data_IF_146848677629
#
_entry.id   IF_146848677629
#
_cell.length_a   1.000
_cell.length_b   1.000
_cell.length_c   1.000
_cell.angle_alpha   90.00
_cell.angle_beta   90.00
_cell.angle_gamma   90.00
#
_symmetry.space_group_name_H-M   'P 1'
#
loop_
_entity.id
_entity.type
_entity.pdbx_description
1 polymer ?
#
# COMPACT_ATOMS: atom_id res chain seq x y z
N UNK A 1 20.65 32.28 25.71
CA UNK A 1 20.65 30.86 26.41
C UNK A 1 19.44 30.32 26.54
N UNK A 2 18.59 30.89 27.33
CA UNK A 2 17.00 30.20 27.57
C UNK A 2 16.39 29.62 26.46
N UNK A 3 16.26 30.01 25.10
CA UNK A 3 15.80 29.76 24.15
C UNK A 3 15.92 28.09 23.68
N UNK A 4 17.38 28.00 23.34
CA UNK A 4 17.77 26.37 23.71
C UNK A 4 17.31 25.20 24.72
N UNK A 5 17.19 25.80 25.26
CA UNK A 5 16.77 24.78 26.74
C UNK A 5 14.99 24.05 26.31
N UNK A 6 14.25 25.30 26.37
CA UNK A 6 12.94 25.15 25.68
C UNK A 6 12.63 24.42 24.52
N UNK A 7 13.61 24.75 23.29
CA UNK A 7 13.59 23.51 22.24
C UNK A 7 14.00 22.24 22.65
N UNK A 8 14.85 21.86 23.04
CA UNK A 8 15.56 20.41 23.50
C UNK A 8 14.57 20.32 24.61
N UNK A 9 13.82 20.89 25.47
CA UNK A 9 12.38 20.17 26.23
C UNK A 9 11.32 20.08 25.35
N UNK A 10 10.79 20.67 23.94
CA UNK A 10 9.79 20.07 23.06
C UNK A 10 9.98 19.33 22.35
N UNK A 11 11.82 19.54 21.72
CA UNK A 11 12.36 17.88 21.18
C UNK A 11 12.13 16.92 21.63
N UNK A 12 12.14 16.72 23.03
CA UNK A 12 12.24 15.66 23.93
C UNK A 12 10.74 15.27 24.15
N UNK A 13 9.73 15.86 24.65
CA UNK A 13 8.25 15.75 24.56
C UNK A 13 7.91 14.77 23.20
N UNK A 14 7.96 15.61 21.99
CA UNK A 14 8.13 15.07 20.92
C UNK A 14 7.68 13.87 20.42
N UNK A 15 9.26 13.64 20.46
CA UNK A 15 9.83 12.38 20.52
C UNK A 15 9.41 11.24 21.51
N UNK A 16 9.36 11.72 22.70
CA UNK A 16 8.21 10.49 23.97
C UNK A 16 6.68 10.23 23.21
N UNK A 17 6.07 11.57 22.60
CA UNK A 17 4.74 11.06 22.25
C UNK A 17 5.19 9.84 21.24
N UNK A 18 5.81 10.75 20.13
CA UNK A 18 5.75 9.46 19.17
C UNK A 18 6.62 7.98 19.52
N UNK A 19 7.47 7.97 20.30
CA UNK A 19 7.66 6.35 20.94
C UNK A 19 6.12 5.93 21.31
N UNK A 20 5.42 6.60 22.51
CA UNK A 20 4.67 6.32 23.00
C UNK A 20 2.96 5.99 21.87
N UNK A 21 2.82 6.39 20.41
CA UNK A 21 1.60 6.54 19.96
C UNK A 21 2.44 5.15 19.54
N UNK A 22 3.63 4.99 18.69
CA UNK A 22 4.33 3.37 17.78
C UNK A 22 5.50 2.84 18.76
N UNK A 23 4.91 1.89 19.71
CA UNK A 23 5.85 1.64 20.67
C UNK A 23 6.83 0.53 19.50
N UNK A 24 6.67 0.06 18.94
CA UNK A 24 6.77 -1.11 17.59
C UNK A 24 8.15 -0.54 17.03
N UNK A 25 8.34 0.37 16.76
CA UNK A 25 9.13 1.78 16.19
C UNK A 25 9.59 2.77 16.93
N UNK A 26 9.79 2.94 18.18
CA UNK A 26 10.18 3.50 19.17
C UNK A 26 11.70 3.45 19.00
N UNK A 27 12.42 2.72 18.27
CA UNK A 27 14.09 2.59 18.37
C UNK A 27 14.39 3.11 17.06
N UNK A 28 13.68 3.44 16.07
CA UNK A 28 13.92 3.80 14.34
C UNK A 28 12.83 5.42 14.43
N UNK A 29 12.52 5.61 15.40
CA UNK A 29 11.87 7.03 15.15
C UNK A 29 11.83 8.11 14.55
N UNK A 30 13.30 8.46 14.82
CA UNK A 30 14.41 9.60 13.75
C UNK A 30 15.66 8.75 12.58
N UNK A 31 16.13 7.61 12.64
CA UNK A 31 16.89 6.73 12.14
C UNK A 31 16.51 5.46 12.25
N UNK A 32 16.81 4.88 11.00
CA UNK A 32 16.85 3.29 10.75
C UNK A 32 15.93 2.37 10.69
N UNK A 33 16.12 1.15 10.04
CA UNK A 33 14.70 0.64 9.80
C UNK A 33 13.72 0.18 11.11
N UNK A 34 12.41 0.22 10.24
CA UNK A 34 11.33 0.36 10.65
C UNK A 34 10.10 -0.41 10.17
N UNK A 35 9.18 -1.20 10.75
CA UNK A 35 7.98 -1.64 9.88
C UNK A 35 6.62 -0.91 10.07
N UNK A 36 5.92 -0.77 9.25
CA UNK A 36 4.92 0.50 9.12
C UNK A 36 3.74 -0.12 9.60
N UNK A 37 2.79 0.37 11.21
CA UNK A 37 1.94 -0.27 11.99
C UNK A 37 0.68 0.74 11.54
N UNK A 38 -0.10 -0.15 12.41
CA UNK A 38 -1.70 0.54 12.29
C UNK A 38 -1.50 2.27 12.99
N UNK A 39 -0.38 2.64 14.13
CA UNK A 39 -0.10 3.93 14.36
C UNK A 39 1.25 4.46 14.10
N UNK A 40 1.96 4.04 13.03
CA UNK A 40 2.81 4.66 12.02
C UNK A 40 2.39 6.05 11.59
N UNK A 41 2.62 6.88 11.67
CA UNK A 41 2.28 8.05 11.28
C UNK A 41 2.51 8.54 9.90
N UNK A 42 2.95 7.34 9.24
CA UNK A 42 3.43 7.61 8.04
C UNK A 42 2.05 6.44 7.11
N UNK A 43 1.38 5.62 8.10
CA UNK A 43 0.52 4.57 7.20
C UNK A 43 -1.04 5.80 6.19
N UNK A 44 -1.06 5.41 5.12
CA UNK A 44 -1.28 5.26 3.99
C UNK A 44 -0.85 6.64 3.27
N UNK A 45 0.33 7.25 3.96
CA UNK A 45 1.10 8.73 2.91
C UNK A 45 1.69 7.64 1.87
N UNK A 46 2.16 8.52 0.65
CA UNK A 46 2.94 8.21 -0.46
C UNK A 46 4.15 8.23 -0.10
N UNK A 47 5.05 7.71 -0.58
CA UNK A 47 6.68 7.42 -0.64
C UNK A 47 6.57 8.37 -1.67
N UNK A 48 7.42 9.53 -1.18
CA UNK A 48 8.29 10.59 -2.60
C UNK A 48 9.42 9.81 -3.65
N UNK A 49 9.70 8.66 -3.52
CA UNK A 49 10.59 8.45 -4.26
C UNK A 49 9.63 6.89 -5.25
N UNK A 50 8.79 6.46 -4.84
CA UNK A 50 8.15 5.36 -5.65
C UNK A 50 6.43 5.58 -6.01
N UNK A 51 6.32 6.72 -5.35
CA UNK A 51 4.93 7.29 -5.07
C UNK A 51 3.65 6.26 -4.59
N UNK A 52 4.49 4.52 -3.86
CA UNK A 52 3.05 3.87 -3.41
C UNK A 52 2.90 4.75 -1.94
N UNK A 53 1.62 4.15 -1.39
CA UNK A 53 1.59 4.60 0.30
C UNK A 53 1.93 3.80 0.75
N UNK A 54 2.19 3.35 1.96
CA UNK A 54 2.75 3.06 2.71
C UNK A 54 1.18 2.03 3.51
N UNK A 55 1.47 0.17 3.70
CA UNK A 55 0.97 -0.34 3.87
C UNK A 55 1.31 -0.68 5.71
N UNK A 56 0.76 -1.54 6.39
CA UNK A 56 0.99 -1.76 7.73
C UNK A 56 1.88 -3.52 6.83
N UNK A 57 2.98 -3.62 7.82
CA UNK A 57 4.34 -4.42 7.20
C UNK A 57 5.14 -4.36 6.22
N UNK A 58 4.87 -3.26 5.76
CA UNK A 58 5.42 -2.58 4.77
C UNK A 58 6.99 -2.20 5.90
N UNK A 59 8.08 -2.84 5.26
CA UNK A 59 9.45 -2.42 5.84
C UNK A 59 10.06 -0.86 4.66
N UNK A 60 10.22 -0.81 6.19
CA UNK A 60 10.72 1.15 5.82
C UNK A 60 12.24 1.41 6.17
N UNK A 61 12.92 2.72 5.46
CA UNK A 61 13.93 3.38 6.28
C UNK A 61 13.80 4.42 6.96
N UNK A 62 14.06 4.96 7.72
CA UNK A 62 13.95 6.72 8.36
C UNK A 62 15.11 7.01 8.26
N UNK A 63 15.08 8.48 7.95
CA UNK A 63 16.44 9.15 7.73
C UNK A 63 16.28 10.52 7.49
N UNK A 64 17.20 11.41 8.51
CA UNK A 64 16.78 12.50 8.84
C UNK A 64 16.21 13.58 7.51
N UNK A 65 17.27 12.99 6.34
CA UNK A 65 16.94 13.91 5.18
C UNK A 65 16.19 13.73 4.22
N UNK A 66 15.39 12.62 4.41
CA UNK A 66 14.14 11.72 3.68
C UNK A 66 13.23 10.80 4.94
N UNK A 67 12.28 11.57 5.40
CA UNK A 67 12.10 11.32 6.06
C UNK A 67 11.46 9.72 6.27
N UNK A 68 10.74 9.09 5.50
CA UNK A 68 10.04 7.70 5.29
C UNK A 68 10.54 6.80 3.77
N UNK A 69 11.23 6.19 3.63
CA UNK A 69 11.27 5.22 2.18
C UNK A 69 10.82 4.06 2.69
N UNK A 70 10.14 3.06 1.69
CA UNK A 70 10.10 1.74 1.19
C UNK A 70 11.87 1.29 1.43
N UNK A 71 11.47 0.01 1.94
CA UNK A 71 12.96 -0.86 2.24
C UNK A 71 12.75 -2.35 1.82
N UNK A 72 12.04 -2.65 0.97
CA UNK A 72 11.62 -3.54 0.18
C UNK A 72 12.19 -4.48 -0.99
N UNK A 73 12.44 -5.28 -0.93
CA UNK A 73 13.19 -5.65 -2.87
C UNK A 73 12.01 -6.00 -3.74
N UNK A 74 10.38 -5.31 -3.80
CA UNK A 74 10.02 -5.20 -4.50
C UNK A 74 8.92 -3.69 -4.20
N UNK A 75 9.74 -3.04 -3.71
CA UNK A 75 9.49 -1.64 -4.03
C UNK A 75 10.78 -1.03 -3.40
N UNK A 76 12.27 -1.38 -4.11
CA UNK A 76 13.78 -0.54 -3.76
C UNK A 76 13.58 0.27 -3.75
N UNK A 77 12.81 1.71 -2.50
CA UNK A 77 12.80 3.30 -2.72
C UNK A 77 13.98 3.33 -2.15
N UNK A 78 14.67 2.47 -1.32
CA UNK A 78 16.12 2.70 -0.39
C UNK A 78 17.18 2.39 -1.09
N UNK A 79 17.30 1.25 -2.38
CA UNK A 79 18.66 0.90 -3.38
C UNK A 79 18.54 1.08 -4.91
N UNK A 80 18.77 1.79 -5.36
CA UNK A 80 19.01 2.08 -6.57
C UNK A 80 19.00 0.44 -7.03
N UNK A 81 18.33 -0.34 -7.79
CA UNK A 81 18.33 -1.80 -8.01
C UNK A 81 18.02 -1.78 -9.71
N UNK A 82 18.82 -2.77 -10.33
CA UNK A 82 18.24 -2.83 -11.79
C UNK A 82 16.94 -3.31 -12.12
N UNK A 83 16.68 -3.38 -13.21
CA UNK A 83 14.93 -3.58 -13.92
C UNK A 83 14.71 -4.93 -13.27
N UNK A 84 13.15 -5.21 -12.72
CA UNK A 84 12.50 -5.85 -11.87
C UNK A 84 12.91 -7.35 -13.10
N UNK A 85 13.13 -8.33 -11.66
CA UNK A 85 13.12 -9.85 -12.96
C UNK A 85 11.27 -10.06 -12.44
N UNK A 86 10.40 -10.63 -13.54
CA UNK A 86 9.11 -11.47 -13.48
C UNK A 86 9.24 -11.98 -12.52
N UNK A 87 7.99 -11.73 -11.67
CA UNK A 87 7.98 -13.55 -10.97
C UNK A 87 8.33 -14.65 -11.06
N UNK A 88 9.14 -15.27 -10.27
CA UNK A 88 9.91 -16.60 -10.76
C UNK A 88 8.58 -17.57 -10.92
N UNK A 89 9.00 -18.88 -11.66
CA UNK A 89 8.48 -19.68 -12.14
C UNK A 89 7.58 -20.42 -10.84
N UNK A 90 8.27 -20.37 -9.88
CA UNK A 90 7.74 -21.16 -8.48
C UNK A 90 7.08 -19.90 -7.44
N UNK A 91 7.14 -18.52 -8.12
CA UNK A 91 6.02 -17.83 -7.60
C UNK A 91 5.23 -17.56 -7.87
N UNK A 92 5.22 -17.41 -9.52
CA UNK A 92 4.04 -17.86 -10.27
C UNK A 92 2.95 -18.84 -10.31
N UNK A 93 3.23 -20.36 -9.55
CA UNK A 93 2.81 -21.59 -9.55
C UNK A 93 2.25 -21.08 -7.77
N UNK A 94 3.28 -20.68 -6.94
CA UNK A 94 2.29 -20.35 -5.58
C UNK A 94 1.15 -19.26 -5.36
N UNK A 95 1.30 -18.32 -6.45
CA UNK A 95 0.21 -17.92 -6.69
C UNK A 95 -1.32 -18.13 -7.13
N UNK A 96 -1.41 -18.66 -8.22
CA UNK A 96 -1.39 -19.98 -9.01
C UNK A 96 -2.32 -21.15 -8.44
N UNK A 97 -1.84 -21.92 -6.94
CA UNK A 97 -2.21 -22.55 -6.12
C UNK A 97 -2.73 -21.49 -5.29
N UNK A 98 -2.60 -20.59 -4.64
CA UNK A 98 -3.06 -19.72 -3.45
C UNK A 98 -4.57 -19.57 -4.22
N UNK A 99 -4.44 -18.76 -5.31
CA UNK A 99 -6.07 -18.38 -6.33
C UNK A 99 -6.55 -19.29 -6.45
N UNK A 100 -6.64 -20.67 -6.39
CA UNK A 100 -7.36 -21.89 -6.56
C UNK A 100 -8.70 -22.30 -5.01
N UNK A 101 -7.54 -21.65 -4.47
CA UNK A 101 -7.97 -21.49 -2.84
C UNK A 101 -9.00 -20.74 -2.22
N UNK A 102 -8.94 -19.55 -3.21
CA UNK A 102 -9.99 -18.45 -3.33
C UNK A 102 -10.63 -18.26 -3.99
N UNK A 103 -11.29 -18.49 -4.32
CA UNK A 103 -12.45 -18.69 -6.06
C UNK A 103 -13.39 -17.03 -5.59
N UNK A 104 -13.08 -16.77 -7.43
CA UNK A 104 -13.68 -15.13 -7.16
C UNK A 104 -14.73 -15.57 -6.85
N UNK A 105 -15.82 -14.11 -6.17
CA UNK A 105 -17.13 -13.98 -6.07
C UNK A 105 -17.81 -14.20 -6.83
N UNK A 106 -18.75 -14.63 -7.26
CA UNK A 106 -20.00 -14.94 -8.32
C UNK A 106 -19.40 -13.55 -9.19
N UNK A 107 -19.16 -14.17 -10.15
CA UNK A 107 -19.39 -12.37 -11.53
C UNK A 107 -18.30 -11.21 -11.19
N UNK A 108 -17.85 -11.29 -10.34
CA UNK A 108 -16.42 -10.69 -10.12
C UNK A 108 -15.28 -10.74 -10.76
N UNK A 109 -14.60 -10.00 -11.76
CA UNK A 109 -13.79 -9.93 -11.89
C UNK A 109 -12.39 -10.47 -11.56
N UNK A 110 -11.90 -11.18 -10.74
CA UNK A 110 -10.96 -11.19 -10.19
C UNK A 110 -9.44 -10.98 -11.21
N UNK A 111 -8.78 -10.14 -10.79
CA UNK A 111 -7.18 -10.40 -11.04
C UNK A 111 -6.06 -10.08 -10.19
N UNK A 112 -4.92 -11.03 -10.32
CA UNK A 112 -3.83 -10.32 -10.27
C UNK A 112 -2.87 -9.89 -10.98
N UNK A 113 -2.37 -8.53 -10.26
CA UNK A 113 -1.28 -7.45 -11.08
C UNK A 113 0.11 -8.00 -11.45
N UNK A 114 -0.15 -8.22 -12.61
CA UNK A 114 1.11 -8.57 -13.29
C UNK A 114 2.07 -6.98 -13.85
N UNK A 115 3.47 -7.08 -14.23
CA UNK A 115 4.05 -5.87 -14.46
C UNK A 115 3.47 -6.04 -15.81
N UNK A 116 3.42 -4.56 -16.32
CA UNK A 116 2.92 -3.88 -17.37
C UNK A 116 1.62 -3.18 -17.34
N UNK A 117 0.65 -3.96 -16.10
CA UNK A 117 -0.13 -3.47 -16.21
C UNK A 117 -0.85 -2.29 -15.98
N UNK A 118 -1.91 -1.67 -16.94
CA UNK A 118 -2.34 -0.31 -16.91
C UNK A 118 -2.36 0.01 -15.27
N UNK A 119 -2.74 -1.03 -14.41
CA UNK A 119 -3.59 -0.56 -13.19
C UNK A 119 -2.39 0.14 -12.48
N UNK A 120 -1.23 -0.82 -12.96
CA UNK A 120 0.29 -0.48 -12.25
C UNK A 120 0.93 0.70 -12.56
N UNK A 121 0.54 1.62 -13.57
CA UNK A 121 0.94 2.73 -14.68
C UNK A 121 1.53 3.93 -13.18
N UNK A 122 3.05 4.31 -13.55
CA UNK A 122 3.51 4.93 -12.65
C UNK A 122 2.75 6.56 -13.08
N UNK A 123 2.73 7.23 -11.96
CA UNK A 123 2.48 8.72 -11.55
C UNK A 123 3.20 10.15 -12.83
N UNK A 124 2.76 9.48 -13.99
CA UNK A 124 3.23 10.59 -15.35
C UNK A 124 2.18 11.72 -15.53
N UNK A 125 2.79 12.86 -15.61
CA UNK A 125 1.97 13.79 -16.61
C UNK A 125 0.85 14.34 -15.62
N UNK A 126 1.60 14.73 -14.30
CA UNK A 126 -0.32 14.81 -13.39
C UNK A 126 -1.06 13.79 -12.75
N UNK A 127 -0.95 12.97 -13.31
CA UNK A 127 -2.27 11.63 -13.24
C UNK A 127 -1.25 11.03 -11.73
N UNK A 128 -2.51 10.61 -11.22
CA UNK A 128 -1.83 9.45 -9.69
C UNK A 128 -2.02 8.10 -10.26
N UNK A 129 -1.15 7.63 -9.23
CA UNK A 129 -1.13 6.06 -9.42
C UNK A 129 -2.44 5.27 -8.98
N UNK A 130 -3.33 4.72 -9.87
CA UNK A 130 -4.23 3.89 -9.66
C UNK A 130 -3.93 3.14 -7.92
N UNK A 131 -5.41 3.29 -7.66
CA UNK A 131 -5.38 2.87 -5.75
C UNK A 131 -7.02 2.19 -5.43
N UNK A 132 -6.73 1.41 -4.71
CA UNK A 132 -8.10 0.51 -4.36
C UNK A 132 -9.10 2.20 -4.17
N UNK A 133 -10.41 1.97 -4.04
CA UNK A 133 -11.48 2.75 -3.80
C UNK A 133 -11.67 2.72 -2.67
N UNK A 134 -11.69 1.58 -1.56
CA UNK A 134 -11.67 1.37 -0.49
C UNK A 134 -10.85 2.05 0.83
N UNK A 135 -9.71 1.22 0.16
CA UNK A 135 -8.73 1.47 1.48
C UNK A 135 -7.31 2.85 1.31
N UNK A 136 -8.01 3.25 0.04
CA UNK A 136 -6.82 4.11 -0.78
C UNK A 136 -5.57 3.77 -0.99
N UNK A 137 -4.96 2.27 -0.62
CA UNK A 137 -3.90 2.13 -1.13
C UNK A 137 -3.72 2.05 -2.31
N UNK A 138 -2.68 2.46 -2.78
CA UNK A 138 -1.85 2.61 -3.96
C UNK A 138 -1.95 0.72 -4.82
N UNK A 139 -1.97 0.57 -6.10
CA UNK A 139 -2.18 -0.85 -6.22
C UNK A 139 -0.25 -1.46 -6.53
N UNK A 140 -0.13 -2.24 -6.50
CA UNK A 140 1.28 -2.73 -6.74
C UNK A 140 1.00 -4.10 -7.33
N UNK A 141 2.38 -4.66 -8.00
CA UNK A 141 2.64 -5.68 -8.83
C UNK A 141 2.10 -6.65 -7.64
N UNK A 142 1.44 -7.87 -8.24
CA UNK A 142 1.23 -8.92 -7.44
C UNK A 142 -0.03 -8.65 -6.53
N UNK A 143 -0.64 -7.87 -6.23
CA UNK A 143 -1.68 -7.69 -5.63
C UNK A 143 -2.93 -8.55 -6.31
N UNK A 144 -3.93 -8.90 -5.48
CA UNK A 144 -4.97 -9.47 -6.39
C UNK A 144 -6.34 -8.53 -5.99
N UNK A 145 -6.70 -7.61 -6.78
CA UNK A 145 -7.87 -6.98 -7.09
C UNK A 145 -8.91 -7.68 -7.60
N UNK A 146 -10.14 -6.68 -7.24
CA UNK A 146 -11.69 -6.93 -8.11
C UNK A 146 -11.97 -5.88 -8.78
N UNK A 147 -11.87 -6.03 -10.51
CA UNK A 147 -12.35 -5.11 -10.95
C UNK A 147 -13.76 -4.68 -10.77
N UNK A 148 -14.59 -3.49 -10.96
CA UNK A 148 -15.72 -3.46 -10.33
C UNK A 148 -16.50 -3.80 -11.64
N UNK A 149 -17.39 -4.62 -11.15
CA UNK A 149 -18.84 -5.21 -12.05
C UNK A 149 -19.84 -4.42 -12.64
N UNK A 150 -19.95 -3.18 -12.33
CA UNK A 150 -21.07 -2.56 -12.23
C UNK A 150 -21.62 -2.23 -13.35
N UNK A 151 -20.35 -2.82 -15.00
CA UNK A 151 -21.01 -2.57 -16.12
C UNK A 151 -20.43 -3.88 -16.62
N UNK A 152 -21.00 -5.25 -16.41
CA UNK A 152 -20.84 -6.65 -17.02
C UNK A 152 -20.48 -6.23 -19.04
N UNK A 153 -20.97 -5.80 -19.46
CA UNK A 153 -21.48 -5.69 -20.89
C UNK A 153 -20.38 -4.64 -21.31
N UNK A 154 -19.53 -3.73 -20.71
CA UNK A 154 -18.91 -2.80 -21.00
C UNK A 154 -18.31 -1.69 -19.71
N UNK A 155 -16.90 -2.83 -19.58
CA UNK A 155 -16.43 -2.65 -18.08
C UNK A 155 -15.50 -1.28 -17.75
N UNK A 156 -16.09 -0.21 -18.53
CA UNK A 156 -15.40 0.85 -18.16
C UNK A 156 -15.20 1.30 -17.24
N UNK A 157 -15.23 1.19 -15.81
CA UNK A 157 -15.51 2.05 -14.64
C UNK A 157 -13.95 1.52 -13.88
N UNK A 158 -13.35 0.37 -14.78
CA UNK A 158 -11.92 0.07 -14.29
C UNK A 158 -11.13 0.10 -12.99
N UNK A 159 -12.38 0.45 -11.82
CA UNK A 159 -12.29 0.13 -10.65
C UNK A 159 -11.22 -0.90 -9.78
N UNK A 160 -10.49 -0.63 -9.31
CA UNK A 160 -9.94 -1.94 -8.67
C UNK A 160 -10.54 -1.70 -7.11
N UNK A 161 -10.31 -3.01 -6.93
CA UNK A 161 -10.57 -3.01 -5.30
C UNK A 161 -9.60 -3.97 -4.91
N UNK A 162 -8.96 -3.62 -3.49
CA UNK A 162 -7.96 -4.82 -3.43
C UNK A 162 -9.01 -6.26 -2.72
N UNK A 163 -8.60 -7.25 -2.96
CA UNK A 163 -8.88 -8.88 -2.60
C UNK A 163 -7.75 -9.60 -2.29
N UNK A 164 -7.18 -9.11 -1.16
CA UNK A 164 -5.76 -9.92 -1.28
C UNK A 164 -5.10 -10.37 0.23
N UNK A 165 -5.81 -11.05 0.65
CA UNK A 165 -5.64 -12.13 1.84
C UNK A 165 -4.22 -12.02 2.20
N UNK A 166 -3.10 -12.13 1.68
CA UNK A 166 -1.85 -12.17 1.64
C UNK A 166 -1.65 -11.21 2.12
N UNK A 167 -1.65 -9.81 2.12
CA UNK A 167 -1.32 -8.79 2.34
C UNK A 167 -2.75 -8.66 3.80
N UNK A 168 -3.30 -9.00 4.04
CA UNK A 168 -4.77 -8.30 5.09
C UNK A 168 -6.00 -7.33 4.21
N UNK A 169 -4.97 -7.31 3.04
CA UNK A 169 -6.44 -6.42 2.55
C UNK A 169 -8.10 -6.97 1.62
N UNK A 170 -9.08 -7.03 2.31
CA UNK A 170 -9.79 -7.60 2.68
C UNK A 170 -11.07 -6.42 2.02
N UNK A 171 -10.48 -5.60 0.83
CA UNK A 171 -11.59 -4.51 0.82
C UNK A 171 -13.05 -5.05 0.20
N UNK A 172 -12.75 -5.84 -0.54
CA UNK A 172 -13.78 -6.27 -1.22
C UNK A 172 -15.03 -6.83 -0.20
N UNK A 173 -14.38 -7.72 0.37
CA UNK A 173 -15.72 -8.24 1.28
C UNK A 173 -15.98 -7.48 1.96
N UNK A 174 -14.92 -6.58 2.64
CA UNK A 174 -15.76 -5.53 3.65
C UNK A 174 -17.12 -4.21 2.50
N UNK A 175 -16.64 -4.22 1.81
CA UNK A 175 -17.84 -3.52 0.54
C UNK A 175 -18.99 -4.28 0.36
N UNK A 176 -18.48 -5.21 0.11
CA UNK A 176 -19.70 -6.43 -0.18
C UNK A 176 -20.64 -6.43 1.27
N UNK A 177 -19.98 -6.67 2.42
CA UNK A 177 -20.86 -7.03 3.47
C UNK A 177 -21.59 -5.45 3.91
N UNK A 178 -21.34 -4.24 3.48
CA UNK A 178 -21.81 -3.23 3.99
C UNK A 178 -23.01 -2.70 3.13
N UNK A 179 -22.42 -2.39 1.50
CA UNK A 179 -23.22 -1.68 0.51
C UNK A 179 -23.21 -1.93 -0.93
N UNK A 180 -22.74 -3.48 -0.85
CA UNK A 180 -22.35 -4.45 -2.41
C UNK A 180 -23.41 -4.24 -3.76
N UNK A 181 -24.36 -3.43 -3.61
CA UNK A 181 -25.18 -3.44 -4.88
C UNK A 181 -24.78 -2.06 -5.85
N UNK A 182 -23.82 -1.11 -5.29
CA UNK A 182 -23.49 -0.07 -6.42
C UNK A 182 -22.15 0.14 -6.47
N UNK A 183 -22.04 0.86 -7.74
CA UNK A 183 -20.24 1.03 -7.60
C UNK A 183 -19.69 1.75 -7.63
N UNK A 184 -18.75 1.51 -6.02
CA UNK A 184 -18.16 2.18 -4.95
C UNK A 184 -17.23 3.60 -5.63
N UNK A 185 -17.58 4.10 -6.65
CA UNK A 185 -16.75 5.30 -7.14
C UNK A 185 -17.88 6.31 -7.40
N UNK A 186 -19.27 5.72 -7.83
CA UNK A 186 -20.34 6.65 -7.75
C UNK A 186 -21.50 6.47 -6.95
N UNK A 187 -21.74 5.60 -6.17
CA UNK A 187 -22.62 5.50 -4.73
C UNK A 187 -22.33 6.76 -3.73
N UNK A 188 -21.50 7.84 -4.04
CA UNK A 188 -21.55 8.94 -2.74
C UNK A 188 -22.72 9.70 -2.95
#
# INVERSE_FOLDING_TARGET
>A
MKNNNIEKLRAGFQHGKAIAMDPMNALSVQEGEAMTTLNSYWLHQRCDQCDHTFRAGDKVLISPENPIRHHSTLLSCAQPTPPRSSPSAETSAFFQGYDTTCPAPDQAPLKRLEEGDPLLTPAYGGFQRHSCTICGHTLRISDLVILCPCQPQNPQCQIAIHRDPNHGLHCWQLWEANEGRYCPATSH
#
